data_IF_606419989750
#
_entry.id   IF_606419989750
#
_cell.length_a   1.000
_cell.length_b   1.000
_cell.length_c   1.000
_cell.angle_alpha   90.00
_cell.angle_beta   90.00
_cell.angle_gamma   90.00
#
_symmetry.space_group_name_H-M   'P 1'
#
loop_
_entity.id
_entity.type
_entity.pdbx_description
1 polymer ?
#
# COMPACT_ATOMS: atom_id res chain seq x y z
N UNK A 1 29.47 14.88 5.74
CA UNK A 1 29.07 16.08 7.14
C UNK A 1 29.71 14.57 7.70
N UNK A 2 31.28 15.08 8.14
CA UNK A 2 31.54 13.65 9.28
C UNK A 2 32.38 14.58 10.98
N UNK A 3 31.54 13.72 11.99
CA UNK A 3 31.91 14.45 13.37
C UNK A 3 33.62 14.51 13.12
N UNK A 4 33.86 15.61 13.98
CA UNK A 4 35.50 15.68 13.71
C UNK A 4 35.49 14.72 15.06
N UNK A 5 36.62 13.83 14.70
CA UNK A 5 37.60 12.31 15.51
C UNK A 5 39.30 12.52 15.63
N UNK A 6 39.23 11.84 16.45
CA UNK A 6 40.75 11.91 17.12
C UNK A 6 41.47 10.76 16.06
N UNK A 7 40.83 9.40 15.89
CA UNK A 7 40.97 8.00 15.64
C UNK A 7 40.00 7.66 14.21
N UNK A 8 40.32 7.30 13.21
CA UNK A 8 40.22 6.36 11.93
C UNK A 8 39.36 5.31 11.79
N UNK A 9 39.45 4.71 13.23
CA UNK A 9 38.78 3.24 13.85
C UNK A 9 37.35 3.29 13.44
N UNK A 10 36.45 2.56 13.77
CA UNK A 10 35.06 2.17 13.92
C UNK A 10 34.91 3.17 15.47
N UNK A 11 33.34 3.83 15.32
CA UNK A 11 33.17 4.47 16.23
C UNK A 11 31.90 3.85 16.94
N UNK A 12 31.43 3.23 18.12
CA UNK A 12 30.50 2.42 18.67
C UNK A 12 29.47 3.83 18.94
N UNK A 13 29.24 5.03 19.25
CA UNK A 13 28.79 5.95 19.88
C UNK A 13 28.31 6.74 18.30
N UNK A 14 28.62 6.70 17.46
CA UNK A 14 27.97 7.32 15.98
C UNK A 14 27.36 6.12 15.40
N UNK A 15 27.17 4.95 15.40
CA UNK A 15 26.34 3.84 15.12
C UNK A 15 25.93 3.26 16.18
N UNK A 16 24.82 3.09 16.58
CA UNK A 16 24.01 2.08 17.30
C UNK A 16 23.63 1.28 16.28
N UNK A 17 22.97 -0.25 16.88
CA UNK A 17 22.47 -0.51 16.39
C UNK A 17 21.42 -0.37 14.94
N UNK A 18 21.88 -0.98 14.31
CA UNK A 18 20.48 0.03 13.18
C UNK A 18 19.51 -1.05 12.50
N UNK A 19 18.14 -1.18 12.10
CA UNK A 19 17.96 -2.07 11.28
C UNK A 19 18.29 -2.77 10.18
N UNK A 20 18.33 -3.83 10.55
CA UNK A 20 19.07 -4.74 9.30
C UNK A 20 18.40 -5.21 8.04
N UNK A 21 18.62 -5.86 7.08
CA UNK A 21 18.10 -6.03 5.97
C UNK A 21 17.35 -7.15 5.76
N UNK A 22 16.75 -8.13 6.95
CA UNK A 22 16.24 -9.14 7.12
C UNK A 22 14.82 -8.22 7.73
N UNK A 23 13.78 -8.75 7.63
CA UNK A 23 11.87 -8.32 7.68
C UNK A 23 11.99 -9.41 8.94
N UNK A 24 11.52 -8.44 10.52
CA UNK A 24 10.92 -8.96 11.78
C UNK A 24 9.69 -9.81 11.41
N UNK A 25 9.03 -9.55 10.61
CA UNK A 25 8.07 -10.51 10.73
C UNK A 25 7.24 -10.71 9.27
N UNK A 26 6.92 -11.76 9.11
CA UNK A 26 6.19 -12.12 7.51
C UNK A 26 4.97 -11.83 7.48
N UNK A 27 4.64 -11.56 6.42
CA UNK A 27 3.38 -10.72 5.71
C UNK A 27 1.69 -11.30 6.62
N UNK A 28 1.84 -12.34 6.69
CA UNK A 28 0.72 -13.08 7.44
C UNK A 28 0.47 -13.18 8.72
N UNK A 29 1.73 -12.69 9.28
CA UNK A 29 1.88 -12.70 10.38
C UNK A 29 1.60 -11.06 11.23
N UNK A 30 1.93 -10.49 10.39
CA UNK A 30 1.70 -8.72 10.14
C UNK A 30 0.12 -8.37 10.18
N UNK A 31 -0.24 -9.17 8.93
CA UNK A 31 -1.91 -9.30 8.96
C UNK A 31 -2.56 -9.85 10.07
N UNK A 32 -2.08 -10.90 11.07
CA UNK A 32 -2.67 -11.44 11.90
C UNK A 32 -2.78 -10.17 12.99
N UNK A 33 -2.03 -8.97 13.15
CA UNK A 33 -2.06 -8.30 14.09
C UNK A 33 -0.90 -8.11 14.88
N UNK A 34 0.19 -8.81 14.30
CA UNK A 34 1.22 -9.14 15.08
C UNK A 34 2.16 -7.81 14.85
N UNK A 35 2.93 -7.24 16.13
CA UNK A 35 3.83 -6.10 16.10
C UNK A 35 5.31 -6.55 16.76
N UNK A 36 6.19 -6.33 15.81
CA UNK A 36 7.53 -6.85 15.75
C UNK A 36 8.59 -5.62 15.87
N UNK A 37 9.55 -5.33 16.88
CA UNK A 37 10.82 -4.40 16.32
C UNK A 37 11.69 -5.21 15.21
N UNK A 38 12.21 -4.13 14.91
CA UNK A 38 13.09 -4.16 13.44
C UNK A 38 14.55 -4.87 14.00
N UNK A 39 14.86 -5.85 13.07
CA UNK A 39 16.18 -7.18 13.76
C UNK A 39 17.69 -6.37 13.64
N UNK A 40 17.76 -5.47 15.05
CA UNK A 40 18.73 -4.95 14.53
C UNK A 40 20.26 -5.42 14.68
N UNK A 41 21.56 -4.87 13.82
CA UNK A 41 22.48 -5.08 13.47
C UNK A 41 23.82 -4.35 13.36
N UNK A 42 24.90 -4.56 14.17
CA UNK A 42 26.15 -3.98 14.09
C UNK A 42 26.52 -3.47 13.27
N UNK A 43 26.98 -2.34 13.00
CA UNK A 43 27.85 -1.99 11.59
C UNK A 43 29.15 -2.28 11.75
N UNK A 44 29.68 -2.82 13.27
CA UNK A 44 31.04 -3.28 13.48
C UNK A 44 31.59 -3.98 12.44
N UNK A 45 30.81 -4.88 12.63
CA UNK A 45 31.06 -6.18 11.60
C UNK A 45 31.25 -6.10 10.20
N UNK A 46 30.57 -4.77 10.15
CA UNK A 46 30.97 -5.19 8.18
C UNK A 46 29.55 -5.83 7.39
N UNK A 47 29.73 -5.61 6.33
CA UNK A 47 28.71 -5.74 5.07
C UNK A 47 28.71 -7.59 5.32
N UNK A 48 27.35 -7.52 5.94
CA UNK A 48 27.16 -8.98 6.03
C UNK A 48 26.04 -9.29 5.01
N UNK A 49 26.34 -10.19 3.88
CA UNK A 49 25.52 -10.24 2.51
C UNK A 49 23.82 -11.03 2.77
N UNK A 50 22.93 -10.60 2.60
CA UNK A 50 21.41 -11.00 2.68
C UNK A 50 21.13 -12.62 2.63
N UNK A 51 21.02 -12.91 3.21
CA UNK A 51 20.61 -14.87 2.49
C UNK A 51 19.41 -14.40 1.77
N UNK A 52 19.49 -15.06 0.44
CA UNK A 52 18.80 -15.17 -1.06
C UNK A 52 17.12 -15.23 0.00
N UNK A 53 16.38 -14.50 0.00
CA UNK A 53 15.16 -14.69 -0.29
C UNK A 53 14.07 -14.32 -1.77
N UNK A 54 14.12 -15.14 -2.31
CA UNK A 54 13.76 -15.53 -3.97
C UNK A 54 12.30 -14.35 -4.15
N UNK A 55 12.14 -13.34 -4.23
CA UNK A 55 10.88 -12.52 -4.32
C UNK A 55 10.28 -13.53 -5.33
N UNK A 56 8.69 -14.63 -5.01
CA UNK A 56 8.31 -15.08 -5.57
C UNK A 56 6.82 -14.70 -5.91
N UNK A 57 6.95 -13.75 -6.94
CA UNK A 57 5.62 -12.65 -7.20
C UNK A 57 4.84 -13.53 -8.41
N UNK A 58 3.64 -13.81 -7.59
CA UNK A 58 2.45 -14.82 -8.16
C UNK A 58 1.53 -13.57 -9.22
N UNK A 59 1.87 -13.71 -10.25
CA UNK A 59 0.97 -12.33 -10.92
C UNK A 59 -0.01 -13.20 -11.41
N UNK A 60 -0.89 -13.71 -10.77
CA UNK A 60 -2.41 -13.43 -11.75
C UNK A 60 -2.73 -12.79 -12.28
N UNK A 61 -3.71 -13.07 -13.72
CA UNK A 61 -4.18 -11.97 -14.58
C UNK A 61 -5.15 -12.66 -14.28
N UNK A 62 -5.67 -11.16 -13.45
CA UNK A 62 -7.32 -11.41 -12.92
C UNK A 62 -8.56 -11.17 -13.91
N UNK A 63 -7.76 -10.23 -15.42
CA UNK A 63 -9.12 -10.01 -16.51
C UNK A 63 -9.37 -11.83 -17.16
N UNK A 64 -9.07 -13.19 -16.80
CA UNK A 64 -8.81 -14.33 -18.18
C UNK A 64 -10.18 -14.92 -17.56
N UNK A 65 -10.72 -14.56 -16.20
CA UNK A 65 -11.97 -15.46 -16.39
C UNK A 65 -13.30 -14.81 -16.56
N UNK A 66 -13.41 -14.79 -18.16
CA UNK A 66 -14.73 -14.82 -18.60
C UNK A 66 -15.33 -16.23 -19.18
N UNK A 67 -16.71 -16.32 -18.75
CA UNK A 67 -17.19 -17.71 -18.64
C UNK A 67 -17.85 -17.45 -20.28
N UNK A 68 -17.95 -18.53 -20.85
CA UNK A 68 -18.20 -18.97 -22.05
C UNK A 68 -19.35 -18.21 -22.77
N UNK A 69 -19.40 -17.55 -23.58
CA UNK A 69 -20.15 -17.10 -24.37
C UNK A 69 -21.55 -17.81 -25.00
N UNK A 70 -22.70 -17.49 -24.21
CA UNK A 70 -23.73 -18.45 -24.36
C UNK A 70 -24.67 -17.65 -26.03
N UNK A 71 -25.92 -18.06 -26.17
CA UNK A 71 -26.37 -17.83 -27.27
C UNK A 71 -27.25 -16.28 -27.35
N UNK A 72 -26.72 -15.53 -28.06
CA UNK A 72 -27.29 -14.31 -28.20
C UNK A 72 -28.99 -14.24 -28.11
N UNK A 73 -29.49 -13.52 -27.20
CA UNK A 73 -30.91 -12.54 -27.39
C UNK A 73 -30.67 -11.54 -27.61
N UNK A 74 -30.69 -11.17 -28.77
CA UNK A 74 -30.93 -9.05 -29.19
C UNK A 74 -32.36 -8.82 -28.21
N UNK A 75 -31.61 -7.53 -27.55
CA UNK A 75 -32.36 -6.50 -27.61
C UNK A 75 -31.88 -5.30 -26.81
N UNK A 76 -31.98 -4.35 -27.63
CA UNK A 76 -31.29 -3.05 -27.19
C UNK A 76 -31.57 -2.08 -26.07
N UNK A 77 -30.80 -1.38 -26.34
CA UNK A 77 -30.24 0.20 -25.32
C UNK A 77 -29.50 0.20 -24.17
N UNK A 78 -28.47 0.69 -23.58
CA UNK A 78 -27.27 0.30 -22.54
C UNK A 78 -27.21 1.22 -21.76
N UNK A 79 -27.80 0.24 -20.25
CA UNK A 79 -27.20 0.86 -19.01
C UNK A 79 -26.42 0.15 -18.63
N UNK A 80 -25.15 1.07 -17.79
CA UNK A 80 -24.23 0.50 -17.20
C UNK A 80 -25.02 0.01 -15.63
N UNK A 81 -25.43 -1.04 -15.55
CA UNK A 81 -25.63 -1.57 -14.22
C UNK A 81 -24.00 -2.07 -13.21
N UNK A 82 -23.93 -0.82 -12.52
CA UNK A 82 -22.98 -1.28 -11.68
C UNK A 82 -23.51 -2.15 -10.73
N UNK A 83 -23.59 -3.28 -10.81
CA UNK A 83 -23.70 -4.17 -9.99
C UNK A 83 -22.27 -4.45 -9.83
N UNK A 84 -21.68 -3.89 -8.25
CA UNK A 84 -20.70 -4.13 -7.52
C UNK A 84 -20.55 -5.02 -6.59
N UNK A 85 -20.48 -6.07 -7.46
CA UNK A 85 -20.33 -7.48 -6.22
C UNK A 85 -19.23 -7.27 -5.30
N UNK A 86 -20.19 -6.56 -4.31
CA UNK A 86 -19.82 -6.45 -3.06
C UNK A 86 -18.73 -7.77 -2.12
N UNK A 87 -17.27 -8.00 -3.02
CA UNK A 87 -16.04 -8.52 -2.69
C UNK A 87 -15.56 -7.97 -0.95
N UNK A 88 -16.73 -7.34 -0.62
CA UNK A 88 -16.08 -6.59 1.01
C UNK A 88 -17.75 -6.48 1.36
N UNK A 89 -18.37 -8.13 2.21
CA UNK A 89 -19.46 -7.39 2.52
C UNK A 89 -19.51 -8.91 3.39
N UNK A 90 -19.39 -9.25 5.15
CA UNK A 90 -19.94 -10.25 5.68
C UNK A 90 -18.60 -10.56 6.77
N UNK A 91 -18.30 -9.93 7.43
CA UNK A 91 -17.36 -10.72 8.76
C UNK A 91 -18.16 -11.89 8.96
N UNK A 92 -17.84 -13.35 9.18
CA UNK A 92 -19.00 -14.10 9.90
C UNK A 92 -19.48 -13.77 10.88
N UNK A 93 -20.37 -13.64 11.48
CA UNK A 93 -20.88 -13.30 12.68
C UNK A 93 -20.95 -14.36 13.17
N UNK A 94 -19.85 -14.20 14.54
CA UNK A 94 -19.57 -15.54 15.40
C UNK A 94 -20.38 -14.58 16.76
N UNK A 95 -21.46 -15.21 16.56
CA UNK A 95 -22.84 -15.26 17.39
C UNK A 95 -22.49 -16.73 18.19
N UNK A 96 -22.28 -16.35 19.52
CA UNK A 96 -22.82 -17.53 20.67
C UNK A 96 -22.39 -18.85 20.42
N UNK A 97 -21.23 -19.46 21.32
CA UNK A 97 -21.90 -20.90 22.03
C UNK A 97 -21.03 -20.45 23.61
N UNK A 98 -22.17 -20.78 24.62
CA UNK A 98 -22.14 -21.24 25.72
C UNK A 98 -20.97 -21.80 26.59
N UNK A 99 -20.59 -21.37 27.29
CA UNK A 99 -20.02 -21.69 28.64
C UNK A 99 -19.11 -22.34 29.40
N UNK A 100 -18.12 -22.21 29.39
CA UNK A 100 -16.86 -22.62 30.30
C UNK A 100 -16.16 -22.07 31.26
N UNK A 101 -16.46 -22.83 32.80
CA UNK A 101 -15.65 -21.81 33.83
C UNK A 101 -14.27 -22.46 34.25
N UNK A 102 -13.49 -21.86 34.86
CA UNK A 102 -12.39 -21.71 35.57
C UNK A 102 -11.34 -20.30 35.49
N UNK A 103 -10.89 -19.76 36.19
CA UNK A 103 -10.21 -19.99 37.40
C UNK A 103 -8.84 -19.88 37.15
N UNK A 104 -8.59 -18.18 38.11
CA UNK A 104 -7.24 -18.19 37.73
C UNK A 104 -6.73 -16.51 37.64
N UNK A 105 -6.27 -16.36 38.77
CA UNK A 105 -5.55 -15.10 39.67
C UNK A 105 -4.85 -13.97 38.80
N UNK A 106 -4.90 -12.59 38.84
CA UNK A 106 -4.06 -11.70 39.35
C UNK A 106 -3.53 -11.05 37.87
N UNK A 107 -3.72 -9.86 37.84
CA UNK A 107 -3.02 -9.20 36.46
C UNK A 107 -4.22 -7.60 36.31
N UNK A 108 -3.75 -6.76 37.06
CA UNK A 108 -4.15 -5.36 36.78
C UNK A 108 -3.89 -5.06 34.92
N UNK A 109 -5.04 -4.68 33.92
CA UNK A 109 -4.73 -4.55 33.06
C UNK A 109 -4.57 -3.13 32.65
N UNK A 110 -2.73 -2.60 32.09
CA UNK A 110 -2.57 -1.54 31.68
C UNK A 110 -3.16 -1.17 30.50
N UNK A 111 -4.05 -0.49 30.38
CA UNK A 111 -4.80 -0.06 29.13
C UNK A 111 -3.75 0.36 28.46
N UNK A 112 -3.67 -0.03 26.55
CA UNK A 112 -2.80 0.21 26.07
C UNK A 112 -3.79 1.65 25.43
N UNK A 113 -3.88 2.56 25.44
CA UNK A 113 -4.25 3.72 24.47
C UNK A 113 -4.38 3.74 23.08
N UNK A 114 -5.38 2.91 22.70
CA UNK A 114 -5.41 2.88 20.78
C UNK A 114 -5.40 4.04 20.88
N UNK A 115 -4.18 4.63 19.80
CA UNK A 115 -4.59 5.82 19.02
C UNK A 115 -5.53 5.56 18.08
N UNK A 116 -6.55 6.42 18.07
CA UNK A 116 -7.53 5.92 16.91
C UNK A 116 -6.65 5.70 15.44
N UNK A 117 -7.56 4.81 14.85
CA UNK A 117 -7.03 4.25 13.38
C UNK A 117 -7.32 5.78 12.51
N UNK A 118 -5.91 6.23 11.34
CA UNK A 118 -6.03 7.56 10.98
C UNK A 118 -7.15 7.12 9.95
N UNK A 119 -7.77 8.84 10.30
CA UNK A 119 -9.33 8.57 9.67
C UNK A 119 -8.95 8.60 8.07
N UNK A 120 -9.42 7.42 7.23
CA UNK A 120 -9.02 7.19 6.10
C UNK A 120 -10.00 7.99 5.46
N UNK A 121 -9.64 9.25 4.75
CA UNK A 121 -10.64 10.27 3.68
C UNK A 121 -11.69 9.46 3.41
N UNK A 122 -13.02 10.24 3.91
CA UNK A 122 -14.07 9.61 3.11
C UNK A 122 -14.14 9.36 1.68
N UNK A 123 -14.66 8.11 1.30
CA UNK A 123 -14.49 7.48 -0.04
C UNK A 123 -14.78 9.34 -1.31
N UNK A 124 -15.94 9.80 -0.38
CA UNK A 124 -16.58 10.82 -1.24
C UNK A 124 -15.13 12.54 -1.25
N UNK A 125 -14.59 12.16 -0.31
CA UNK A 125 -12.99 13.42 -0.44
C UNK A 125 -11.96 12.73 -1.45
N UNK A 126 -11.80 11.31 -2.15
CA UNK A 126 -10.62 10.83 -2.89
C UNK A 126 -11.72 11.18 -3.96
N UNK A 127 -13.08 11.21 -4.08
CA UNK A 127 -13.81 10.86 -5.43
C UNK A 127 -13.43 12.40 -6.09
N UNK A 128 -13.70 13.57 -4.66
CA UNK A 128 -13.41 14.59 -5.35
C UNK A 128 -12.39 14.78 -5.62
N UNK A 129 -10.72 14.61 -4.74
CA UNK A 129 -9.76 14.71 -5.20
C UNK A 129 -9.09 14.25 -7.14
N UNK A 130 -9.80 13.13 -7.15
CA UNK A 130 -10.01 12.34 -8.47
C UNK A 130 -10.32 13.66 -9.87
N UNK A 131 -11.69 13.72 -8.92
CA UNK A 131 -12.41 15.20 -9.97
C UNK A 131 -11.50 16.38 -10.25
N UNK A 132 -11.18 16.45 -9.28
CA UNK A 132 -9.85 18.02 -9.42
C UNK A 132 -8.36 17.73 -10.28
N UNK A 133 -8.03 16.77 -9.96
CA UNK A 133 -6.92 15.88 -10.64
C UNK A 133 -7.05 15.48 -12.00
N UNK A 134 -7.92 15.02 -12.09
CA UNK A 134 -8.80 14.85 -13.69
C UNK A 134 -9.03 16.55 -14.70
N UNK A 135 -9.66 17.52 -13.85
CA UNK A 135 -9.66 18.95 -14.44
C UNK A 135 -8.64 19.36 -14.95
N UNK A 136 -7.19 18.90 -13.54
CA UNK A 136 -5.97 19.93 -13.69
C UNK A 136 -5.29 19.05 -15.12
N UNK A 137 -5.51 17.50 -15.33
CA UNK A 137 -4.63 17.13 -16.60
C UNK A 137 -5.40 17.54 -17.63
N UNK A 138 -6.51 17.43 -17.66
CA UNK A 138 -7.46 18.31 -19.02
C UNK A 138 -6.90 19.82 -18.93
N UNK A 139 -6.79 20.37 -18.53
CA UNK A 139 -6.72 21.58 -18.64
C UNK A 139 -4.86 22.03 -19.21
N UNK A 140 -3.55 20.86 -18.56
CA UNK A 140 -2.74 20.84 -18.66
C UNK A 140 -2.95 19.88 -20.54
N UNK A 141 -3.12 19.36 -20.76
CA UNK A 141 -3.74 18.88 -22.03
C UNK A 141 -3.99 20.10 -23.63
N UNK A 142 -4.66 20.48 -22.52
CA UNK A 142 -5.46 21.16 -23.58
C UNK A 142 -4.54 22.54 -24.04
N UNK A 143 -3.41 23.08 -22.62
CA UNK A 143 -2.62 24.15 -23.37
C UNK A 143 -1.75 23.64 -23.52
N UNK A 144 -0.83 22.28 -23.42
CA UNK A 144 0.04 21.19 -24.79
C UNK A 144 -0.70 21.83 -26.14
N UNK A 145 -1.99 21.54 -26.14
CA UNK A 145 -2.26 21.50 -27.87
C UNK A 145 -2.25 22.87 -28.42
N UNK A 146 -2.70 23.97 -27.85
CA UNK A 146 -2.81 25.20 -27.80
C UNK A 146 -1.37 25.61 -28.02
N UNK A 147 0.05 25.14 -27.04
CA UNK A 147 1.23 25.58 -27.50
C UNK A 147 1.83 25.17 -28.91
N UNK A 148 1.18 23.64 -29.21
CA UNK A 148 1.42 22.64 -30.53
C UNK A 148 1.16 23.36 -31.42
N UNK A 149 -0.08 23.86 -31.65
CA UNK A 149 -0.92 24.91 -33.11
C UNK A 149 0.05 26.03 -33.16
N UNK A 150 0.45 26.62 -31.73
CA UNK A 150 1.13 27.77 -32.13
C UNK A 150 2.55 27.11 -32.57
N UNK A 151 2.92 26.13 -32.38
CA UNK A 151 4.37 26.26 -32.54
C UNK A 151 4.27 25.45 -33.89
N UNK A 152 3.40 24.93 -34.80
CA UNK A 152 2.37 24.21 -36.13
C UNK A 152 2.93 25.70 -36.73
N UNK A 153 2.59 26.95 -36.55
CA UNK A 153 2.34 27.84 -37.13
C UNK A 153 3.79 28.34 -37.50
N UNK A 154 4.72 28.84 -36.81
CA UNK A 154 5.82 28.91 -37.02
C UNK A 154 6.76 28.15 -37.47
N UNK A 155 6.19 26.66 -37.53
CA UNK A 155 6.85 25.76 -38.18
C UNK A 155 7.02 25.68 -39.82
N UNK A 156 5.69 26.05 -40.14
CA UNK A 156 5.01 25.95 -41.56
C UNK A 156 5.63 26.83 -42.34
N UNK A 157 6.20 27.94 -41.80
CA UNK A 157 6.50 29.69 -42.51
C UNK A 157 7.94 30.07 -42.99
N UNK A 158 8.89 28.89 -42.65
CA UNK A 158 10.45 29.21 -43.20
C UNK A 158 10.56 28.54 -44.47
N UNK A 159 9.76 29.34 -45.68
CA UNK A 159 10.77 29.20 -47.18
C UNK A 159 11.84 30.69 -46.70
#
# INVERSE_FOLDING_TARGET
MTVPRKSDLFQDDLYPDTPGPEPALEADEWLSGKDAEPILISLRDGYVPVKNRELKVVKKNILDNKPPPGPRRSHSTCEPDVSVTSWWGCPPAWGGVDGGRGGGRGGSPVTPHVSPPPQRPALEEVLEEIRALKETVQAQEKRISDLENKLCQFTNGTD
#
